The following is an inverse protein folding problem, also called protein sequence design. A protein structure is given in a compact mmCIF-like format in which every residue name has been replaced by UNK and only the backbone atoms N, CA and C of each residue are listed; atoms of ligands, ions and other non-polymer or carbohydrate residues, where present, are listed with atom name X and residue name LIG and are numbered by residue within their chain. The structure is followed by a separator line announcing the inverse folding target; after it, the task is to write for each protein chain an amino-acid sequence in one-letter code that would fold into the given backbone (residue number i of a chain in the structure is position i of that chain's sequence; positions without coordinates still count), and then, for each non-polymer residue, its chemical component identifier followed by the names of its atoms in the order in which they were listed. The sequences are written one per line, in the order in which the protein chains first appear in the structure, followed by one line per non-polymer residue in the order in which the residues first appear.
data_IF_123914763168
#
_entry.id   IF_123914763168
#
_cell.length_a   1.000
_cell.length_b   1.000
_cell.length_c   1.000
_cell.angle_alpha   90.00
_cell.angle_beta   90.00
_cell.angle_gamma   90.00
#
_symmetry.space_group_name_H-M   'P 1'
#
loop_
_entity.id
_entity.type
_entity.pdbx_description
1 polymer ?
#
# COMPACT_ATOMS: atom_id res chain seq x y z
N UNK A 1 -3.82 2.92 8.45
CA UNK A 1 -4.67 2.52 7.61
C UNK A 1 -5.46 3.98 7.52
N UNK A 2 -5.78 4.87 8.61
CA UNK A 2 -6.27 6.01 8.39
C UNK A 2 -5.58 6.95 7.70
N UNK A 3 -4.19 7.53 7.50
CA UNK A 3 -3.61 7.84 7.44
C UNK A 3 -3.02 8.01 5.67
N UNK A 4 -2.48 6.96 5.69
CA UNK A 4 -1.65 6.56 4.38
C UNK A 4 -2.45 5.62 3.75
N UNK A 5 -3.71 4.80 4.17
CA UNK A 5 -4.56 4.32 2.44
C UNK A 5 -5.85 5.17 2.31
N UNK A 6 -6.69 4.67 3.81
CA UNK A 6 -7.74 5.39 2.87
C UNK A 6 -8.35 6.51 1.87
N UNK A 7 -6.92 7.82 3.00
CA UNK A 7 -7.41 9.12 1.71
C UNK A 7 -6.24 8.96 0.16
N UNK A 8 -5.90 8.06 -0.10
CA UNK A 8 -5.12 7.62 -1.36
C UNK A 8 -6.27 6.67 -2.35
N UNK A 9 -6.79 5.73 -1.02
CA UNK A 9 -7.96 4.59 -2.19
C UNK A 9 -9.39 5.50 -2.59
N UNK A 10 -10.02 6.28 -1.39
CA UNK A 10 -11.18 6.57 -1.69
C UNK A 10 -12.58 5.49 -1.35
N UNK A 11 -13.59 6.24 -1.18
CA UNK A 11 -14.34 5.02 -0.65
C UNK A 11 -15.63 4.98 -1.74
N UNK A 12 -16.21 3.52 -2.03
CA UNK A 12 -17.20 3.66 -2.99
C UNK A 12 -18.08 2.81 -2.09
N UNK A 13 -19.14 2.65 -1.21
CA UNK A 13 -20.48 1.87 -1.08
C UNK A 13 -21.06 0.80 -1.29
N UNK A 14 -21.39 1.20 -2.71
CA UNK A 14 -22.06 0.26 -3.61
C UNK A 14 -21.04 -0.43 -4.88
N UNK A 15 -21.21 -1.53 -4.87
CA UNK A 15 -20.54 -2.33 -6.13
C UNK A 15 -20.38 -1.69 -7.36
N UNK A 16 -19.08 -1.56 -7.95
CA UNK A 16 -19.00 -0.78 -9.43
C UNK A 16 -18.17 -1.73 -9.96
N UNK A 17 -18.41 -1.95 -11.57
CA UNK A 17 -17.67 -2.69 -12.42
C UNK A 17 -16.18 -1.61 -12.63
N UNK A 18 -15.12 -2.45 -12.35
CA UNK A 18 -13.78 -1.79 -13.10
C UNK A 18 -13.98 -2.26 -14.38
N UNK A 19 -13.58 -1.33 -14.93
CA UNK A 19 -13.47 -1.51 -16.85
C UNK A 19 -12.03 -1.95 -17.17
N UNK A 20 -10.73 -1.34 -16.06
CA UNK A 20 -9.61 -1.74 -16.85
C UNK A 20 -9.29 -2.67 -16.32
N UNK A 21 -9.66 -3.06 -14.71
CA UNK A 21 -9.45 -4.71 -13.93
C UNK A 21 -10.17 -5.67 -14.57
N UNK A 22 -11.66 -5.41 -15.75
CA UNK A 22 -12.62 -6.56 -15.75
C UNK A 22 -13.27 -6.98 -14.52
N UNK A 23 -13.18 -6.27 -13.48
CA UNK A 23 -14.25 -7.23 -12.20
C UNK A 23 -14.85 -5.82 -11.19
N UNK A 24 -15.59 -7.22 -10.28
CA UNK A 24 -16.47 -5.81 -9.88
C UNK A 24 -15.46 -6.07 -8.37
N UNK A 25 -15.67 -4.17 -7.91
CA UNK A 25 -14.95 -3.70 -6.54
C UNK A 25 -16.35 -3.25 -5.68
N UNK A 26 -15.63 -3.01 -5.03
CA UNK A 26 -16.50 -1.91 -3.61
C UNK A 26 -15.48 -1.48 -2.43
N UNK A 27 -16.22 -0.63 -1.88
CA UNK A 27 -15.20 -0.07 -0.44
C UNK A 27 -13.41 0.66 -1.18
N UNK A 28 -12.84 0.23 -0.45
CA UNK A 28 -11.43 0.43 -0.70
C UNK A 28 -10.64 -0.01 -1.53
N UNK A 29 -11.38 -0.69 -2.45
CA UNK A 29 -10.86 -1.42 -3.49
C UNK A 29 -10.91 -3.05 -3.06
N UNK A 30 -12.17 -3.41 -2.76
CA UNK A 30 -12.25 -4.68 -1.88
C UNK A 30 -12.74 -5.75 -3.33
N UNK A 31 -12.50 -6.84 -4.11
CA UNK A 31 -12.99 -7.59 -5.09
C UNK A 31 -13.10 -8.76 -4.54
N UNK A 32 -12.96 -9.28 -3.14
CA UNK A 32 -13.75 -10.42 -2.59
C UNK A 32 -14.04 -10.48 -1.35
N UNK A 33 -15.42 -10.55 -0.77
CA UNK A 33 -15.93 -10.27 0.13
C UNK A 33 -16.51 -12.05 0.50
N UNK A 34 -15.29 -12.62 2.40
CA UNK A 34 -15.59 -13.82 2.39
C UNK A 34 -15.07 -14.80 1.60
N UNK A 35 -13.83 -14.43 0.74
CA UNK A 35 -13.34 -15.57 -0.43
C UNK A 35 -14.14 -15.49 -1.34
N UNK A 36 -15.36 -14.68 -1.26
CA UNK A 36 -16.10 -15.12 -2.42
C UNK A 36 -15.87 -13.31 -3.39
N UNK A 37 -16.17 -13.45 -4.70
CA UNK A 37 -15.52 -12.33 -5.74
C UNK A 37 -17.16 -11.55 -5.56
N UNK A 38 -16.51 -10.28 -5.40
CA UNK A 38 -17.36 -9.25 -5.65
C UNK A 38 -18.61 -9.24 -6.68
N UNK A 39 -20.07 -9.00 -6.64
CA UNK A 39 -21.23 -9.10 -7.52
C UNK A 39 -21.47 -7.87 -7.19
N UNK A 40 -22.20 -7.81 -8.50
CA UNK A 40 -23.02 -6.54 -8.92
C UNK A 40 -24.59 -6.31 -7.83
N UNK A 41 -24.93 -5.02 -7.04
CA UNK A 41 -25.94 -5.04 -6.08
C UNK A 41 -25.33 -4.98 -5.02
N UNK A 42 -23.88 -5.46 -4.44
CA UNK A 42 -23.39 -5.13 -3.29
C UNK A 42 -23.52 -4.26 -2.47
N UNK A 43 -23.99 -4.15 -1.14
CA UNK A 43 -23.74 -2.84 -0.65
C UNK A 43 -23.17 -2.80 0.82
N UNK A 44 -21.88 -1.77 1.56
CA UNK A 44 -21.71 -1.91 2.61
C UNK A 44 -21.69 -0.57 3.62
N UNK A 45 -21.76 -0.54 4.53
CA UNK A 45 -21.65 0.69 5.39
C UNK A 45 -19.86 1.26 5.33
N UNK A 46 -19.69 2.35 5.59
CA UNK A 46 -18.32 3.27 5.81
C UNK A 46 -17.71 2.65 7.03
N UNK A 47 -18.55 1.88 8.02
CA UNK A 47 -18.01 1.03 9.28
C UNK A 47 -17.19 -0.28 8.49
N UNK A 48 -18.67 -0.71 7.66
CA UNK A 48 -18.14 -2.20 7.31
C UNK A 48 -17.23 -2.41 6.37
N UNK A 49 -16.77 -1.17 5.48
CA UNK A 49 -16.00 -0.89 4.41
C UNK A 49 -14.53 -0.91 5.26
N UNK A 50 -14.52 -0.30 6.15
CA UNK A 50 -13.19 0.08 7.36
C UNK A 50 -13.05 -1.22 7.88
N UNK A 51 -13.62 -1.77 8.32
CA UNK A 51 -13.55 -3.07 9.47
C UNK A 51 -12.58 -4.22 7.96
N UNK A 52 -13.39 -4.24 6.71
CA UNK A 52 -12.72 -5.22 5.96
C UNK A 52 -11.47 -4.78 5.68
N UNK A 53 -11.04 -3.45 5.16
CA UNK A 53 -9.88 -2.77 5.02
C UNK A 53 -8.48 -2.87 6.59
N UNK A 54 -9.26 -3.04 7.12
CA UNK A 54 -8.06 -3.36 8.47
C UNK A 54 -8.05 -4.56 8.58
N UNK A 55 -8.62 -6.04 8.58
CA UNK A 55 -8.49 -7.48 8.25
C UNK A 55 -7.40 -7.75 7.08
N UNK A 56 -7.78 -7.03 5.80
CA UNK A 56 -6.98 -7.12 4.74
C UNK A 56 -5.47 -6.74 4.80
N UNK A 57 -5.34 -5.46 5.36
CA UNK A 57 -3.95 -4.61 5.60
C UNK A 57 -3.42 -5.55 6.47
N UNK A 58 -4.06 -6.25 7.39
CA UNK A 58 -2.93 -6.80 8.47
C UNK A 58 -2.69 -8.74 7.57
N UNK A 59 -3.62 -8.83 7.54
CA UNK A 59 -3.43 -10.66 6.69
C UNK A 59 -2.75 -10.53 5.84
N UNK A 60 -3.25 -9.23 4.57
CA UNK A 60 -2.23 -9.58 3.30
C UNK A 60 -1.13 -8.54 3.17
N UNK A 61 -1.18 -7.80 4.04
CA UNK A 61 0.42 -6.84 3.71
C UNK A 61 1.05 -6.60 5.14
N UNK A 62 0.86 -6.50 6.10
CA UNK A 62 1.22 -6.46 7.50
C UNK A 62 1.95 -7.80 7.67
N UNK A 63 0.91 -8.88 8.14
CA UNK A 63 1.80 -10.21 8.11
C UNK A 63 3.19 -11.02 7.06
N UNK A 64 2.46 -10.86 6.08
CA UNK A 64 3.54 -11.03 5.02
C UNK A 64 4.94 -10.05 5.06
N UNK A 65 4.66 -9.01 5.31
CA UNK A 65 5.66 -7.96 5.01
C UNK A 65 6.85 -8.28 7.26
N UNK A 66 6.19 -8.85 8.02
CA UNK A 66 6.69 -9.52 9.15
C UNK A 66 7.72 -10.92 8.75
N UNK A 67 6.91 -11.82 8.36
CA UNK A 67 6.91 -12.90 8.59
C UNK A 67 8.23 -13.27 7.14
N UNK A 68 8.38 -12.26 6.26
CA UNK A 68 9.20 -12.29 5.00
C UNK A 68 10.19 -11.14 4.90
N UNK A 69 10.20 -10.25 5.60
CA UNK A 69 10.76 -9.17 5.38
C UNK A 69 12.16 -9.08 7.11
N UNK A 70 13.08 -9.49 6.71
CA UNK A 70 14.10 -9.32 7.63
C UNK A 70 14.13 -8.02 8.33
N UNK A 71 13.96 -7.77 9.33
CA UNK A 71 14.29 -6.84 10.74
C UNK A 71 12.68 -5.63 10.63
N UNK A 72 11.79 -6.26 9.75
CA UNK A 72 10.51 -5.26 9.37
C UNK A 72 10.00 -5.31 10.96
N UNK A 73 9.57 -5.92 11.77
CA UNK A 73 8.54 -6.30 12.83
C UNK A 73 10.19 -4.76 13.98
N UNK A 74 11.10 -4.82 14.15
CA UNK A 74 11.69 -3.95 14.66
C UNK A 74 11.91 -2.52 13.96
N UNK A 75 11.50 -2.21 12.87
CA UNK A 75 11.26 -0.86 12.53
C UNK A 75 10.66 -0.16 13.28
N UNK A 76 10.46 1.25 13.53
CA UNK A 76 9.73 2.30 13.67
C UNK A 76 8.54 2.12 13.56
N UNK A 77 7.49 2.46 14.30
CA UNK A 77 5.60 2.53 13.85
C UNK A 77 5.50 3.14 12.82
N UNK A 78 6.11 4.50 12.32
CA UNK A 78 6.03 5.08 10.85
C UNK A 78 6.71 4.21 10.16
N UNK A 79 8.00 3.80 10.06
CA UNK A 79 8.31 3.25 8.78
C UNK A 79 7.59 1.60 8.54
N UNK A 80 7.05 1.41 9.63
CA UNK A 80 6.12 -0.13 9.61
C UNK A 80 5.11 0.30 8.66
N UNK A 81 4.52 1.27 8.95
CA UNK A 81 2.88 2.14 8.01
C UNK A 81 3.31 2.79 6.95
N UNK A 82 4.47 3.08 6.65
CA UNK A 82 4.73 3.53 5.34
C UNK A 82 4.79 2.24 4.33
N UNK A 83 5.76 1.56 4.82
CA UNK A 83 6.16 0.27 4.20
C UNK A 83 4.64 -0.90 3.82
N UNK A 84 3.92 -1.03 4.98
CA UNK A 84 2.62 -1.74 4.65
C UNK A 84 1.76 -0.98 3.58
N UNK A 85 1.75 0.49 3.27
CA UNK A 85 1.13 1.46 2.82
C UNK A 85 1.17 1.19 1.00
N UNK A 86 2.92 1.19 1.11
CA UNK A 86 3.25 0.79 -0.08
C UNK A 86 2.88 -0.53 -0.86
N UNK A 87 3.09 -1.26 0.21
CA UNK A 87 2.72 -2.89 -0.08
C UNK A 87 1.50 -3.13 -0.02
N UNK A 88 0.35 -1.94 -0.10
CA UNK A 88 -0.72 -2.31 -0.18
C UNK A 88 -1.17 -1.69 -1.53
N UNK A 89 -0.46 -0.19 -2.27
CA UNK A 89 -0.32 0.19 -3.42
C UNK A 89 0.24 -0.54 -4.81
N UNK A 90 1.47 -1.07 -4.04
CA UNK A 90 2.32 -2.00 -5.53
C UNK A 90 2.77 -3.41 -5.02
N UNK A 91 1.83 -3.24 -4.12
CA UNK A 91 1.92 -5.56 -3.80
C UNK A 91 3.30 -5.99 -2.76
N UNK A 92 3.30 -6.67 -1.54
CA UNK A 92 4.05 -7.87 -1.01
C UNK A 92 4.87 -7.81 -1.89
N UNK A 93 5.09 -9.08 -3.26
CA UNK A 93 6.12 -9.20 -3.74
C UNK A 93 6.82 -9.98 -3.36
N UNK A 94 7.98 -9.92 -3.49
CA UNK A 94 8.84 -11.02 -3.32
C UNK A 94 10.58 -10.73 -3.43
N UNK A 95 11.51 -11.33 -2.31
CA UNK A 95 12.92 -10.98 -2.33
C UNK A 95 13.63 -11.28 -3.72
N UNK A 96 13.04 -12.39 -4.42
CA UNK A 96 13.82 -13.19 -5.71
C UNK A 96 12.81 -13.45 -6.17
N UNK A 97 12.46 -13.40 -7.64
CA UNK A 97 12.76 -12.20 -8.23
C UNK A 97 12.54 -10.79 -7.60
N UNK A 98 13.04 -9.19 -7.26
CA UNK A 98 13.11 -8.52 -6.48
C UNK A 98 11.83 -7.91 -6.82
N UNK A 99 10.35 -8.33 -6.29
CA UNK A 99 9.67 -7.64 -6.72
C UNK A 99 8.50 -6.96 -5.63
N UNK A 100 7.80 -5.73 -5.81
CA UNK A 100 7.14 -5.45 -4.98
C UNK A 100 7.33 -4.73 -3.06
N UNK A 101 7.48 -4.72 -2.14
CA UNK A 101 7.90 -3.82 -1.23
C UNK A 101 8.62 -5.11 -0.62
N UNK A 102 8.53 -6.29 -0.50
CA UNK A 102 9.40 -7.53 -0.07
C UNK A 102 11.07 -6.97 -0.84
N UNK A 103 10.60 -6.69 -2.16
CA UNK A 103 12.14 -6.90 -3.08
C UNK A 103 12.80 -5.34 -3.45
N UNK A 104 11.89 -4.24 -2.66
CA UNK A 104 12.29 -2.67 -2.09
C UNK A 104 13.54 -2.90 -2.03
N UNK A 105 14.31 -1.97 -2.25
CA UNK A 105 15.67 -1.42 -1.71
C UNK A 105 15.37 -1.15 -0.22
N UNK A 106 14.33 -0.40 0.32
CA UNK A 106 14.32 -0.61 1.41
C UNK A 106 13.59 -1.51 2.41
N UNK A 107 13.33 -2.87 1.88
CA UNK A 107 12.84 -3.89 2.48
C UNK A 107 14.61 -4.57 2.72
N UNK A 108 15.17 -4.69 1.44
CA UNK A 108 16.39 -5.78 1.16
C UNK A 108 17.15 -4.97 1.65
N UNK A 109 17.79 -3.55 1.45
CA UNK A 109 19.06 -3.07 2.01
C UNK A 109 18.55 -2.15 3.48
N UNK A 110 18.02 -1.18 3.42
CA UNK A 110 18.12 -0.17 4.96
C UNK A 110 16.77 -0.83 6.03
N UNK A 111 16.46 -1.33 5.95
CA UNK A 111 15.29 -2.08 7.27
C UNK A 111 16.15 -3.10 7.71
N UNK A 112 16.37 -4.09 7.29
CA UNK A 112 17.85 -5.12 8.16
C UNK A 112 19.08 -4.27 8.46
N UNK A 113 19.37 -3.22 8.43
CA UNK A 113 20.48 -2.69 8.17
C UNK A 113 20.39 -1.33 9.21
N UNK A 114 19.01 -1.11 9.84
CA UNK A 114 18.46 -0.38 10.87
C UNK A 114 18.62 1.13 10.44
N UNK A 115 18.69 1.20 9.11
CA UNK A 115 18.93 2.70 8.11
C UNK A 115 17.63 3.12 7.81
N UNK A 116 16.87 3.25 8.98
CA UNK A 116 15.30 4.28 9.31
C UNK A 116 14.82 5.27 8.10
N UNK A 117 15.74 6.60 8.13
CA UNK A 117 15.13 7.33 7.13
C UNK A 117 15.73 7.19 5.73
N UNK A 118 16.84 6.13 5.69
CA UNK A 118 16.86 5.44 4.19
C UNK A 118 16.00 4.53 3.51
N UNK A 119 15.48 4.31 4.46
CA UNK A 119 14.32 3.21 4.25
C UNK A 119 13.43 3.91 3.47
N UNK A 120 12.80 5.26 4.45
CA UNK A 120 11.52 6.14 4.67
C UNK A 120 11.59 6.86 2.74
N UNK A 121 13.30 7.42 2.34
CA UNK A 121 13.41 8.05 1.50
C UNK A 121 13.56 6.83 -0.15
N UNK A 122 14.34 5.71 0.13
CA UNK A 122 13.79 4.74 -0.85
C UNK A 122 13.07 4.53 -1.28
N UNK A 123 11.51 4.59 -0.77
CA UNK A 123 10.43 3.71 -1.01
C UNK A 123 9.68 5.11 -2.21
N UNK A 124 10.34 6.29 -2.43
CA UNK A 124 9.99 7.19 -3.02
C UNK A 124 10.45 7.16 -4.48
N UNK A 125 10.91 6.25 -4.63
CA UNK A 125 11.35 5.56 -6.21
C UNK A 125 10.05 5.01 -6.97
N UNK A 126 9.64 4.08 -5.94
CA UNK A 126 7.74 3.58 -6.32
C UNK A 126 6.83 4.80 -7.02
N UNK A 127 7.56 5.62 -7.82
CA UNK A 127 6.26 6.00 -8.25
C UNK A 127 6.11 6.61 -9.60
N UNK A 128 6.34 4.91 -10.28
CA UNK A 128 5.98 4.84 -11.55
C UNK A 128 5.04 3.63 -12.12
N UNK A 129 3.96 3.40 -12.80
CA UNK A 129 2.69 2.78 -13.54
C UNK A 129 3.66 2.48 -15.05
N UNK A 130 2.86 1.64 -15.74
CA UNK A 130 3.06 0.79 -16.99
C UNK A 130 3.83 0.23 -17.00
N UNK A 131 3.67 -0.59 -18.15
CA UNK A 131 4.74 -2.32 -18.21
C UNK A 131 5.41 -1.80 -19.62
N UNK A 132 7.03 -2.36 -19.97
CA UNK A 132 7.44 -2.46 -20.87
C UNK A 132 7.58 -0.80 -21.19
N UNK A 133 7.76 -0.27 -22.07
CA UNK A 133 8.26 1.15 -22.45
C UNK A 133 7.13 2.32 -22.39
N UNK A 134 6.19 2.01 -21.94
CA UNK A 134 4.86 2.83 -22.07
C UNK A 134 5.33 3.21 -19.57
N UNK A 135 6.25 2.57 -19.48
CA UNK A 135 6.61 2.58 -17.96
C UNK A 135 6.59 4.03 -17.85
N UNK A 136 6.30 4.80 -17.03
CA UNK A 136 6.50 6.44 -16.53
C UNK A 136 5.82 7.07 -15.15
N UNK A 137 6.84 8.13 -14.77
CA UNK A 137 6.34 8.33 -13.42
C UNK A 137 4.99 9.03 -13.71
N UNK A 138 4.25 8.10 -12.30
CA UNK A 138 2.60 9.16 -12.35
C UNK A 138 2.81 10.14 -11.37
N UNK A 139 2.09 11.47 -11.62
CA UNK A 139 1.81 12.62 -10.46
C UNK A 139 1.87 11.89 -9.21
N UNK A 140 0.73 11.02 -9.22
CA UNK A 140 -0.41 10.83 -7.88
C UNK A 140 0.65 10.11 -7.14
N UNK A 141 1.78 9.32 -7.66
CA UNK A 141 2.33 8.32 -6.93
C UNK A 141 2.85 9.02 -6.32
N UNK A 142 4.24 10.32 -6.96
CA UNK A 142 4.88 10.93 -6.77
C UNK A 142 4.18 11.44 -5.15
N UNK A 143 3.37 11.80 -4.63
CA UNK A 143 2.83 12.93 -4.23
C UNK A 143 2.21 11.72 -2.87
N UNK A 144 1.94 10.34 -3.48
CA UNK A 144 1.42 9.52 -2.57
C UNK A 144 3.01 9.16 -1.79
N UNK A 145 3.87 9.11 -2.44
CA UNK A 145 5.01 8.17 -1.63
C UNK A 145 6.00 9.53 -1.21
N UNK A 146 6.00 10.73 -1.63
CA UNK A 146 6.83 11.81 -0.86
C UNK A 146 6.22 12.36 -0.08
N UNK A 147 5.85 13.65 0.08
CA UNK A 147 5.39 14.71 0.85
C UNK A 147 3.83 15.35 0.90
N UNK A 148 3.28 13.94 -0.22
CA UNK A 148 1.72 14.15 0.22
C UNK A 148 1.27 15.34 -1.10
N UNK A 149 0.09 15.79 -0.93
CA UNK A 149 -0.62 16.82 -1.23
C UNK A 149 -0.89 17.75 -0.02
N UNK A 150 -1.99 19.04 -0.72
CA UNK A 150 -2.36 19.49 0.83
C UNK A 150 -3.63 18.92 1.68
N UNK A 151 -3.89 18.23 1.35
CA UNK A 151 -5.22 17.09 1.59
C UNK A 151 -4.72 15.97 2.58
N UNK A 152 -3.61 15.41 1.59
CA UNK A 152 -3.09 13.82 2.37
C UNK A 152 -1.71 13.76 2.94
N UNK A 153 -1.35 13.10 3.58
CA UNK A 153 0.06 12.90 3.82
C UNK A 153 1.03 12.13 3.14
N UNK A 154 2.01 12.55 3.13
CA UNK A 154 2.86 11.14 1.99
C UNK A 154 3.38 10.24 3.35
N UNK A 155 3.54 9.05 2.39
CA UNK A 155 4.24 7.99 3.17
C UNK A 155 5.98 8.18 3.32
N UNK A 156 6.48 8.78 2.87
CA UNK A 156 8.12 9.43 3.55
C UNK A 156 7.67 10.74 4.44
N UNK A 157 6.64 11.78 4.39
CA UNK A 157 6.27 12.66 5.22
C UNK A 157 6.21 11.64 6.57
N UNK A 158 5.10 10.91 6.82
CA UNK A 158 4.99 9.94 7.91
C UNK A 158 6.06 9.41 8.52
N UNK A 159 6.62 8.98 7.73
CA UNK A 159 7.87 7.79 7.94
C UNK A 159 9.06 8.55 8.44
N UNK A 160 9.26 9.52 7.89
CA UNK A 160 10.39 10.44 8.35
C UNK A 160 10.07 11.36 9.73
N UNK A 161 8.57 11.56 9.65
CA UNK A 161 8.73 12.47 10.63
C UNK A 161 8.55 12.09 11.98
N UNK A 162 8.32 10.41 11.71
CA UNK A 162 8.03 9.56 13.51
C UNK A 162 9.09 8.58 13.95
N UNK A 163 10.49 9.33 13.05
CA UNK A 163 12.06 8.63 13.41
C UNK A 163 12.49 9.44 14.58
#
# INVERSE_FOLDING_TARGET
VEKLIVPWEGLVLKSHWDRYAKIWDICYGETRINGKPVTAGMSFTKEQCKAMLIKRVIHDYYLPLVDKGKGFIHAPVSVQASMISGAYNFGVGSVNPRRGQLGSTAMVIYIPAGKWRQACEAQTAWNKAGIGDDRHVVPGLVKRREMGDAQRIGEAELCVSGL
#
